data_IF_950814592461
#
_entry.id   IF_950814592461
#
_cell.length_a   1.000
_cell.length_b   1.000
_cell.length_c   1.000
_cell.angle_alpha   90.00
_cell.angle_beta   90.00
_cell.angle_gamma   90.00
#
_symmetry.space_group_name_H-M   'P 1'
#
loop_
_entity.id
_entity.type
_entity.pdbx_description
1 polymer ?
#
# COMPACT_ATOMS: atom_id res chain seq x y z
N UNK A 1 -48.91 -36.23 -69.34
CA UNK A 1 -49.39 -36.93 -68.38
C UNK A 1 -49.34 -35.24 -67.00
N UNK A 2 -49.96 -34.89 -66.40
CA UNK A 2 -49.97 -34.34 -65.50
C UNK A 2 -49.56 -34.84 -63.72
N UNK A 3 -48.41 -34.76 -63.27
CA UNK A 3 -48.34 -35.14 -61.83
C UNK A 3 -48.71 -33.23 -61.24
N UNK A 4 -49.89 -33.92 -60.39
CA UNK A 4 -50.16 -33.04 -59.54
C UNK A 4 -49.49 -33.00 -57.97
N UNK A 5 -48.97 -32.08 -57.10
CA UNK A 5 -48.58 -32.31 -56.30
C UNK A 5 -49.23 -31.36 -55.06
N UNK A 6 -49.37 -32.08 -54.22
CA UNK A 6 -50.34 -31.40 -53.11
C UNK A 6 -49.22 -31.04 -52.25
N UNK A 7 -49.53 -29.43 -51.87
CA UNK A 7 -49.27 -28.74 -50.93
C UNK A 7 -49.78 -28.94 -49.61
N UNK A 8 -49.55 -29.30 -48.33
CA UNK A 8 -50.46 -29.30 -46.46
C UNK A 8 -49.61 -28.39 -45.96
N UNK A 9 -50.35 -27.55 -45.95
CA UNK A 9 -49.99 -26.55 -45.02
C UNK A 9 -50.18 -26.88 -43.53
N UNK A 10 -49.02 -26.71 -42.40
CA UNK A 10 -49.44 -27.10 -41.07
C UNK A 10 -49.30 -25.87 -40.53
N UNK A 11 -50.79 -25.80 -39.75
CA UNK A 11 -51.27 -24.80 -39.00
C UNK A 11 -50.27 -24.79 -37.75
N UNK A 12 -49.56 -24.15 -37.31
CA UNK A 12 -48.84 -24.34 -35.85
C UNK A 12 -49.74 -23.07 -35.03
N UNK A 13 -50.59 -23.30 -34.16
CA UNK A 13 -51.07 -22.65 -33.43
C UNK A 13 -50.46 -21.65 -32.24
N UNK A 14 -50.02 -20.99 -32.18
CA UNK A 14 -49.43 -20.30 -31.07
C UNK A 14 -50.24 -20.00 -29.77
N UNK A 15 -49.86 -20.75 -28.64
CA UNK A 15 -50.10 -20.67 -27.29
C UNK A 15 -49.39 -19.85 -26.69
N UNK A 16 -49.55 -18.86 -26.16
CA UNK A 16 -48.85 -18.01 -24.96
C UNK A 16 -49.00 -18.31 -23.81
N UNK A 17 -47.56 -19.72 -23.70
CA UNK A 17 -47.40 -20.14 -22.21
C UNK A 17 -45.66 -19.68 -22.07
N UNK A 18 -45.81 -18.19 -21.51
CA UNK A 18 -44.48 -17.78 -20.84
C UNK A 18 -44.29 -17.86 -19.29
N UNK A 19 -43.79 -18.92 -19.10
CA UNK A 19 -43.57 -19.55 -17.46
C UNK A 19 -42.84 -21.28 -17.71
N UNK A 20 -41.84 -21.18 -18.34
CA UNK A 20 -40.89 -22.43 -17.41
C UNK A 20 -40.06 -22.98 -18.43
N UNK A 21 -39.06 -21.99 -18.73
CA UNK A 21 -37.67 -22.13 -19.40
C UNK A 21 -36.48 -21.72 -18.87
N UNK A 22 -36.80 -21.04 -17.62
CA UNK A 22 -35.72 -20.38 -16.88
C UNK A 22 -34.86 -21.10 -16.29
N UNK A 23 -35.35 -22.85 -16.24
CA UNK A 23 -34.83 -24.04 -15.23
C UNK A 23 -33.86 -25.18 -16.15
N UNK A 24 -33.92 -25.09 -17.16
CA UNK A 24 -33.01 -26.00 -17.88
C UNK A 24 -31.76 -25.60 -18.79
N UNK A 25 -31.45 -24.29 -19.10
CA UNK A 25 -30.35 -23.65 -19.29
C UNK A 25 -29.57 -23.73 -17.92
N UNK A 26 -28.46 -24.55 -17.60
CA UNK A 26 -27.78 -24.75 -16.52
C UNK A 26 -27.23 -23.61 -16.35
N UNK A 27 -27.08 -22.53 -15.52
CA UNK A 27 -26.54 -21.31 -15.21
C UNK A 27 -25.56 -22.35 -14.13
N UNK A 28 -24.32 -22.24 -14.47
CA UNK A 28 -23.40 -23.11 -12.94
C UNK A 28 -23.75 -21.68 -12.38
N UNK A 29 -24.60 -21.73 -11.33
CA UNK A 29 -23.96 -20.80 -9.74
C UNK A 29 -22.39 -21.02 -9.83
N UNK A 30 -21.66 -20.25 -10.54
CA UNK A 30 -20.19 -19.60 -10.60
C UNK A 30 -20.11 -19.39 -9.39
N UNK A 31 -19.73 -20.68 -8.07
CA UNK A 31 -19.92 -20.11 -6.60
C UNK A 31 -18.89 -18.92 -7.07
N UNK A 32 -19.18 -17.58 -6.26
CA UNK A 32 -18.84 -16.15 -6.17
C UNK A 32 -17.43 -16.32 -5.11
N UNK A 33 -16.72 -17.01 -5.67
CA UNK A 33 -15.10 -17.25 -4.96
C UNK A 33 -14.29 -15.92 -5.06
N UNK A 34 -14.22 -15.12 -3.83
CA UNK A 34 -13.60 -14.28 -4.05
C UNK A 34 -14.34 -12.86 -4.65
N UNK A 35 -15.44 -12.54 -3.94
CA UNK A 35 -15.91 -11.38 -3.78
C UNK A 35 -15.98 -10.49 -2.93
N UNK A 36 -16.08 -9.25 -2.86
CA UNK A 36 -15.74 -8.48 -1.67
C UNK A 36 -17.37 -8.77 -1.17
N UNK A 37 -17.07 -8.94 0.00
CA UNK A 37 -18.21 -9.06 1.20
C UNK A 37 -18.93 -7.52 0.67
N UNK A 38 -20.49 -7.96 0.65
CA UNK A 38 -21.61 -6.96 0.75
C UNK A 38 -21.24 -5.80 1.55
N UNK A 39 -21.61 -4.27 1.53
CA UNK A 39 -21.26 -3.63 2.77
C UNK A 39 -22.73 -3.54 3.69
N UNK A 40 -23.41 -3.30 4.58
CA UNK A 40 -24.12 -3.44 5.48
C UNK A 40 -24.18 -2.14 5.88
N UNK A 41 -25.75 -1.79 6.07
CA UNK A 41 -25.89 -0.41 7.15
C UNK A 41 -25.48 -0.25 8.31
N UNK A 42 -24.83 0.21 8.30
CA UNK A 42 -23.94 0.79 10.44
C UNK A 42 -25.07 1.21 11.26
N UNK A 43 -25.23 0.24 12.39
CA UNK A 43 -26.24 0.62 13.02
C UNK A 43 -26.18 1.96 14.01
N UNK A 44 -24.73 2.18 14.58
CA UNK A 44 -24.84 3.60 14.71
C UNK A 44 -23.64 4.26 14.59
N UNK A 45 -23.32 4.94 12.86
CA UNK A 45 -22.05 5.43 11.98
C UNK A 45 -22.00 6.77 13.55
N UNK A 46 -20.36 6.55 13.44
CA UNK A 46 -19.54 7.58 14.03
C UNK A 46 -19.67 9.24 12.94
N UNK A 47 -19.60 10.21 13.87
CA UNK A 47 -19.24 11.16 13.03
C UNK A 47 -18.20 11.33 11.91
N UNK A 48 -18.01 11.57 10.87
CA UNK A 48 -17.07 11.69 9.99
C UNK A 48 -17.01 12.97 8.96
N UNK A 49 -16.30 13.67 9.21
CA UNK A 49 -15.79 15.24 8.24
C UNK A 49 -14.99 15.18 7.02
N UNK A 50 -15.33 15.09 6.32
CA UNK A 50 -14.66 15.57 4.75
C UNK A 50 -14.11 16.65 5.07
N UNK A 51 -12.93 16.97 4.95
CA UNK A 51 -12.46 18.31 5.50
C UNK A 51 -12.16 19.06 3.80
N UNK A 52 -11.39 18.14 2.83
CA UNK A 52 -11.12 18.68 1.78
C UNK A 52 -10.82 17.61 1.04
N UNK A 53 -10.55 18.03 -0.64
CA UNK A 53 -10.17 17.22 -1.09
C UNK A 53 -9.48 17.25 -2.65
N UNK A 54 -8.06 16.71 -3.58
CA UNK A 54 -7.45 17.21 -4.33
C UNK A 54 -6.79 16.52 -5.43
N UNK A 55 -7.48 16.62 -6.75
CA UNK A 55 -6.24 15.74 -7.27
C UNK A 55 -4.98 15.76 -7.37
N UNK A 56 -4.05 14.78 -7.62
CA UNK A 56 -2.90 15.10 -7.81
C UNK A 56 -2.41 14.89 -9.09
N UNK A 57 -3.40 14.68 -10.29
CA UNK A 57 -3.62 14.28 -11.46
C UNK A 57 -3.63 13.03 -11.15
N UNK A 58 -3.13 12.24 -13.10
CA UNK A 58 -3.15 10.57 -12.81
C UNK A 58 -2.71 9.95 -11.49
N UNK A 59 -3.41 8.99 -11.54
CA UNK A 59 -3.13 8.47 -10.29
C UNK A 59 -2.51 6.83 -10.31
N UNK A 60 -1.79 5.78 -10.04
CA UNK A 60 -0.86 4.60 -10.61
C UNK A 60 -1.81 3.33 -11.29
N UNK A 61 -3.44 4.03 -11.15
CA UNK A 61 -3.98 2.90 -12.23
C UNK A 61 -4.23 1.76 -11.86
N UNK A 62 -3.58 0.89 -12.70
CA UNK A 62 -3.46 -0.40 -12.68
C UNK A 62 -2.00 -1.31 -12.29
N UNK A 63 -1.36 -0.71 -11.72
CA UNK A 63 0.19 -0.99 -11.67
C UNK A 63 0.64 -1.36 -10.49
N UNK A 64 -0.82 -1.26 -9.39
CA UNK A 64 -0.44 -1.91 -8.35
C UNK A 64 0.49 -1.12 -7.16
N UNK A 65 1.20 -0.39 -7.19
CA UNK A 65 2.38 0.20 -6.35
C UNK A 65 2.44 0.49 -4.83
N UNK A 66 0.88 0.63 -4.28
CA UNK A 66 0.53 0.85 -3.28
C UNK A 66 1.26 2.41 -3.05
N UNK A 67 1.19 3.23 -3.70
CA UNK A 67 1.62 4.61 -3.35
C UNK A 67 0.87 5.15 -2.00
N UNK A 68 1.48 5.42 -1.34
CA UNK A 68 0.97 6.26 -0.18
C UNK A 68 1.59 7.65 -0.02
N UNK A 69 0.80 9.02 0.57
CA UNK A 69 1.25 10.02 0.62
C UNK A 69 2.55 9.94 2.09
N UNK A 70 3.63 10.88 1.85
CA UNK A 70 4.36 11.07 3.15
C UNK A 70 4.07 12.00 3.64
N UNK A 71 3.64 12.92 5.15
CA UNK A 71 3.57 13.35 5.82
C UNK A 71 4.81 14.17 6.44
N UNK A 72 4.78 15.32 6.77
CA UNK A 72 6.08 15.77 7.76
C UNK A 72 5.27 17.67 7.92
N UNK A 73 4.80 17.48 9.37
CA UNK A 73 4.50 18.99 9.81
C UNK A 73 3.37 19.21 9.38
N UNK A 74 2.57 20.18 8.50
CA UNK A 74 1.72 20.43 7.60
C UNK A 74 1.72 20.00 6.27
N UNK A 75 2.59 19.79 6.49
CA UNK A 75 2.60 19.32 4.97
C UNK A 75 2.71 17.63 4.09
N UNK A 76 1.84 17.59 2.91
CA UNK A 76 1.97 16.12 2.63
C UNK A 76 2.55 16.35 1.37
N UNK A 77 3.36 15.33 1.21
CA UNK A 77 3.72 15.06 -0.20
C UNK A 77 3.39 13.36 -1.17
N UNK A 78 2.90 13.66 -2.20
CA UNK A 78 2.36 12.33 -3.08
C UNK A 78 3.30 12.91 -4.68
N UNK A 79 3.17 11.56 -4.53
CA UNK A 79 3.55 11.61 -6.52
C UNK A 79 2.51 11.21 -7.58
N UNK A 80 2.54 11.42 -8.72
CA UNK A 80 1.92 11.00 -9.64
C UNK A 80 2.42 10.76 -10.77
N UNK A 81 1.55 10.14 -11.35
CA UNK A 81 1.93 8.89 -13.00
C UNK A 81 2.75 9.75 -14.15
N UNK A 82 2.39 10.85 -13.98
CA UNK A 82 3.02 11.99 -14.83
C UNK A 82 4.62 12.17 -14.29
N UNK A 83 4.87 11.53 -13.43
CA UNK A 83 6.20 11.63 -12.50
C UNK A 83 6.72 13.08 -12.24
N UNK A 84 5.83 13.71 -11.31
CA UNK A 84 5.51 14.98 -10.52
C UNK A 84 5.91 14.52 -9.00
N UNK A 85 6.15 15.28 -8.14
CA UNK A 85 6.39 15.27 -7.14
C UNK A 85 5.46 16.39 -6.57
N UNK A 86 4.29 16.48 -5.55
CA UNK A 86 3.61 17.25 -5.34
C UNK A 86 3.75 17.43 -3.59
N UNK A 87 3.98 19.23 -3.42
CA UNK A 87 3.44 19.07 -1.95
C UNK A 87 2.25 19.91 -1.74
N UNK A 88 2.13 19.43 -0.66
CA UNK A 88 -0.28 20.30 -0.56
C UNK A 88 0.04 20.80 1.05
N UNK A 89 -0.43 21.79 1.49
CA UNK A 89 -0.84 22.30 2.39
C UNK A 89 -1.93 20.96 3.17
N UNK A 90 -1.63 20.21 4.73
CA UNK A 90 -2.32 19.54 5.13
C UNK A 90 -3.55 19.93 5.80
N UNK A 91 -3.34 20.88 5.67
CA UNK A 91 -4.71 21.58 6.25
C UNK A 91 -5.53 22.59 5.71
N UNK A 92 -5.31 22.82 4.54
CA UNK A 92 -6.42 23.30 3.39
C UNK A 92 -6.61 22.58 2.16
N UNK A 93 -5.40 21.84 1.77
CA UNK A 93 -5.25 20.42 0.26
C UNK A 93 -4.86 21.49 -0.89
N UNK A 94 -4.20 22.80 -0.50
CA UNK A 94 -4.00 23.23 -0.99
C UNK A 94 -2.25 23.06 -1.89
N UNK A 95 -2.48 22.99 -3.46
CA UNK A 95 -0.59 23.06 -3.66
C UNK A 95 0.27 23.74 -3.39
N UNK A 96 1.44 23.63 -2.59
CA UNK A 96 2.18 24.81 -2.62
C UNK A 96 3.40 24.89 -3.34
N UNK A 97 3.48 23.54 -3.78
CA UNK A 97 4.45 23.19 -4.95
C UNK A 97 4.43 21.77 -6.20
N UNK A 98 4.92 22.02 -6.99
CA UNK A 98 4.86 20.82 -7.95
C UNK A 98 6.03 21.01 -8.98
N UNK A 99 7.05 19.59 -8.39
CA UNK A 99 8.35 19.30 -9.07
C UNK A 99 8.60 18.38 -9.87
N UNK A 100 8.94 18.09 -11.21
CA UNK A 100 9.42 17.08 -11.98
C UNK A 100 10.24 16.49 -11.37
N UNK A 101 10.47 14.76 -10.98
CA UNK A 101 11.16 14.02 -11.10
C UNK A 101 12.12 13.70 -12.04
N UNK A 102 10.96 13.71 -13.28
CA UNK A 102 11.62 12.82 -14.48
C UNK A 102 12.04 13.87 -15.31
N UNK A 103 13.00 13.85 -15.91
CA UNK A 103 13.48 14.66 -17.25
C UNK A 103 12.26 14.30 -18.67
N UNK A 104 11.04 14.95 -18.67
CA UNK A 104 10.45 15.19 -19.92
C UNK A 104 11.16 15.76 -20.74
N UNK A 105 12.12 15.15 -21.40
CA UNK A 105 12.63 15.93 -22.53
C UNK A 105 11.67 15.93 -23.81
N UNK A 106 11.09 17.37 -23.85
CA UNK A 106 10.25 18.02 -24.52
C UNK A 106 10.33 17.19 -26.07
N UNK A 107 10.06 16.05 -26.25
CA UNK A 107 9.56 15.54 -27.51
C UNK A 107 8.48 16.66 -28.26
N UNK A 108 9.29 17.18 -28.79
CA UNK A 108 8.84 18.03 -29.78
C UNK A 108 8.25 17.49 -31.16
N UNK A 109 6.72 16.92 -31.49
CA UNK A 109 6.09 16.80 -32.00
C UNK A 109 4.44 17.37 -31.85
N UNK A 110 3.81 17.95 -31.97
CA UNK A 110 2.45 17.52 -32.04
C UNK A 110 1.47 16.92 -32.65
N UNK A 111 2.03 16.05 -33.37
CA UNK A 111 0.88 15.04 -34.16
C UNK A 111 1.49 13.72 -33.50
N UNK A 112 0.77 13.07 -32.35
CA UNK A 112 0.51 11.59 -31.74
C UNK A 112 -0.60 11.57 -30.91
N UNK A 113 -2.05 11.92 -31.59
CA UNK A 113 -3.36 11.40 -30.81
C UNK A 113 -3.92 10.22 -31.15
N UNK A 114 -2.86 8.79 -30.41
CA UNK A 114 -3.21 7.76 -30.52
C UNK A 114 -2.51 6.89 -29.64
N UNK A 115 -1.26 7.80 -28.95
CA UNK A 115 -1.09 6.49 -27.72
C UNK A 115 -0.40 7.59 -26.42
N UNK A 116 -0.83 7.71 -25.54
CA UNK A 116 -0.36 8.27 -24.64
C UNK A 116 0.99 7.06 -24.33
N UNK A 117 1.68 6.76 -24.45
CA UNK A 117 3.26 6.22 -23.64
C UNK A 117 3.15 6.74 -22.57
N UNK A 118 2.60 5.83 -21.95
CA UNK A 118 2.97 6.31 -20.35
C UNK A 118 4.74 6.39 -20.24
N UNK A 119 5.29 7.75 -19.67
CA UNK A 119 6.80 7.79 -19.55
C UNK A 119 7.26 6.05 -19.33
N UNK A 120 8.62 6.06 -20.11
CA UNK A 120 9.56 4.86 -19.65
C UNK A 120 9.74 4.92 -18.10
N UNK A 121 9.99 6.00 -17.75
CA UNK A 121 10.27 6.48 -16.40
C UNK A 121 9.46 6.75 -15.74
N UNK A 122 8.68 6.43 -14.94
CA UNK A 122 7.96 6.86 -13.80
C UNK A 122 8.34 6.84 -12.65
N UNK A 123 7.78 7.21 -11.38
CA UNK A 123 7.92 7.16 -10.21
C UNK A 123 6.71 5.77 -9.70
N UNK A 124 7.40 5.26 -9.16
CA UNK A 124 6.62 4.09 -8.60
C UNK A 124 6.92 3.77 -7.06
N UNK A 125 7.82 4.50 -6.44
CA UNK A 125 8.30 4.57 -5.21
C UNK A 125 7.13 5.21 -4.20
N UNK A 126 6.83 5.18 -2.87
CA UNK A 126 6.11 6.78 -2.27
C UNK A 126 7.44 7.31 -1.70
N UNK A 127 6.90 9.02 -1.95
CA UNK A 127 7.80 9.76 -1.23
C UNK A 127 8.11 9.29 0.34
N UNK A 128 9.52 9.27 0.58
CA UNK A 128 10.52 9.52 1.44
C UNK A 128 10.81 11.24 2.02
N UNK A 129 10.41 11.21 3.43
CA UNK A 129 10.48 13.02 4.03
C UNK A 129 11.37 12.46 4.92
N UNK A 130 12.00 13.51 5.24
CA UNK A 130 13.09 13.95 6.46
C UNK A 130 13.81 15.02 6.29
N UNK A 131 14.52 15.61 7.02
CA UNK A 131 15.68 16.32 7.28
C UNK A 131 16.02 17.59 5.97
N UNK A 132 14.12 18.04 5.86
CA UNK A 132 14.23 19.41 5.01
C UNK A 132 14.17 18.58 3.39
N UNK A 133 14.43 17.40 3.01
CA UNK A 133 14.66 16.46 2.02
C UNK A 133 12.55 16.09 1.72
N UNK A 134 12.75 15.92 0.27
CA UNK A 134 11.49 14.82 -0.06
C UNK A 134 12.77 13.78 -1.11
N UNK A 135 12.44 12.66 -0.86
CA UNK A 135 12.93 11.86 -1.99
C UNK A 135 12.28 10.83 -2.46
N UNK A 136 12.38 10.60 -3.70
CA UNK A 136 11.37 9.29 -4.58
C UNK A 136 12.14 8.61 -5.36
N UNK A 137 11.73 7.66 -5.46
CA UNK A 137 12.46 6.60 -6.11
C UNK A 137 11.48 6.39 -7.49
N UNK A 138 12.03 5.90 -8.95
CA UNK A 138 11.66 5.60 -10.22
C UNK A 138 11.94 3.67 -10.68
N UNK A 139 11.25 3.79 -11.70
CA UNK A 139 11.28 2.75 -12.20
C UNK A 139 12.75 1.87 -13.03
N UNK A 140 13.32 2.76 -13.15
CA UNK A 140 14.69 2.62 -13.62
C UNK A 140 16.08 3.04 -12.75
N UNK A 141 15.49 2.96 -11.10
CA UNK A 141 16.13 3.20 -10.45
C UNK A 141 16.68 4.41 -10.26
N UNK A 142 16.15 5.68 -11.06
CA UNK A 142 16.68 6.78 -10.29
C UNK A 142 15.92 6.88 -9.27
N UNK A 143 16.95 7.98 -8.33
CA UNK A 143 16.43 8.41 -7.05
C UNK A 143 16.74 9.97 -7.09
N UNK A 144 15.52 10.57 -6.71
CA UNK A 144 15.75 12.01 -6.96
C UNK A 144 15.06 12.35 -5.63
N UNK A 145 15.80 13.76 -5.10
CA UNK A 145 15.51 14.59 -3.78
C UNK A 145 15.24 15.95 -4.69
N UNK A 146 14.51 16.36 -3.06
CA UNK A 146 13.70 17.64 -3.68
C UNK A 146 14.26 18.21 -2.14
N UNK A 147 14.28 19.78 -1.70
CA UNK A 147 13.77 20.56 -0.85
C UNK A 147 12.68 20.33 -0.40
N UNK A 148 12.55 20.02 0.60
CA UNK A 148 10.92 19.98 1.24
C UNK A 148 10.26 21.21 1.31
N UNK A 149 10.65 22.44 1.07
CA UNK A 149 10.09 23.39 1.29
C UNK A 149 9.41 24.28 -0.27
N UNK A 150 10.73 24.28 -1.12
CA UNK A 150 10.79 24.90 -2.08
C UNK A 150 10.20 24.26 -3.35
N UNK A 151 10.40 22.62 -3.16
CA UNK A 151 10.03 21.80 -4.33
C UNK A 151 11.17 22.13 -5.39
N UNK A 152 12.40 22.96 -5.00
CA UNK A 152 13.91 22.22 -5.66
C UNK A 152 14.62 21.37 -5.77
N UNK A 153 14.73 20.65 -7.08
CA UNK A 153 15.63 19.67 -7.39
C UNK A 153 17.05 19.74 -6.63
N UNK A 154 17.80 19.11 -5.53
CA UNK A 154 18.72 19.06 -5.02
C UNK A 154 19.96 18.06 -5.62
N UNK A 155 19.34 16.69 -5.83
CA UNK A 155 20.52 15.91 -6.37
C UNK A 155 19.51 14.98 -7.10
N UNK A 156 20.20 13.95 -7.93
CA UNK A 156 19.84 12.85 -9.17
C UNK A 156 21.05 11.64 -8.98
N UNK A 157 20.37 10.54 -8.70
CA UNK A 157 21.43 8.98 -8.74
C UNK A 157 20.50 8.15 -8.68
N UNK A 158 21.58 7.13 -9.84
CA UNK A 158 20.79 6.08 -10.10
C UNK A 158 21.06 4.36 -8.77
N UNK A 159 20.38 3.87 -8.90
CA UNK A 159 20.67 2.88 -8.33
C UNK A 159 20.40 1.79 -8.91
N UNK A 160 20.56 0.34 -8.50
CA UNK A 160 20.91 -0.50 -9.72
C UNK A 160 19.50 -1.30 -10.04
N UNK A 161 18.20 -0.70 -9.53
CA UNK A 161 17.21 -1.40 -10.18
C UNK A 161 16.30 -0.44 -9.54
N UNK A 162 14.52 -0.83 -10.11
CA UNK A 162 13.75 0.64 -9.83
C UNK A 162 13.30 0.41 -8.25
N UNK A 163 12.87 1.25 -7.54
CA UNK A 163 12.75 1.62 -6.11
C UNK A 163 11.22 1.62 -5.83
N UNK A 164 10.75 0.70 -5.53
CA UNK A 164 9.40 0.45 -4.74
C UNK A 164 8.77 1.48 -4.12
N UNK A 165 9.81 1.04 -2.54
CA UNK A 165 9.06 1.38 -1.46
C UNK A 165 9.31 3.16 -1.49
N UNK A 166 9.21 3.85 -0.77
CA UNK A 166 9.61 4.97 0.33
C UNK A 166 11.04 5.01 0.71
N UNK A 167 12.05 5.67 0.28
CA UNK A 167 12.84 5.98 1.06
C UNK A 167 12.73 6.33 2.58
N UNK A 168 13.96 5.93 2.94
CA UNK A 168 14.10 6.42 4.72
C UNK A 168 15.16 7.57 4.58
N UNK A 169 14.64 8.60 5.08
CA UNK A 169 15.32 10.02 4.93
C UNK A 169 15.63 10.27 6.41
N UNK A 170 17.41 10.15 6.65
CA UNK A 170 17.85 10.10 8.17
C UNK A 170 18.84 11.98 8.20
N UNK A 171 18.96 11.66 9.36
CA UNK A 171 20.30 13.49 9.03
C UNK A 171 21.46 13.47 8.54
N UNK A 172 21.96 11.90 8.59
CA UNK A 172 23.07 11.62 8.42
C UNK A 172 22.91 10.64 6.55
N UNK A 173 21.98 10.10 6.32
CA UNK A 173 21.64 9.14 5.07
C UNK A 173 20.73 9.14 4.61
N UNK A 174 20.23 8.97 3.48
CA UNK A 174 19.15 8.46 2.97
C UNK A 174 19.34 6.77 2.51
N UNK A 175 18.35 6.05 2.75
CA UNK A 175 18.22 4.53 2.71
C UNK A 175 17.25 4.35 1.46
N UNK A 176 17.69 3.50 0.47
CA UNK A 176 16.99 3.57 -0.50
C UNK A 176 17.13 1.66 -0.93
N UNK A 177 15.96 0.83 -0.54
CA UNK A 177 15.98 -0.05 -1.20
C UNK A 177 15.23 -0.16 -2.48
N UNK A 178 16.62 -0.94 -3.34
CA UNK A 178 16.08 -1.26 -4.83
C UNK A 178 14.99 -2.78 -4.78
N UNK A 179 14.76 -3.15 -6.02
CA UNK A 179 13.79 -4.19 -6.63
C UNK A 179 14.90 -5.19 -6.74
N UNK A 180 15.98 -5.28 -6.61
CA UNK A 180 16.94 -6.53 -6.92
C UNK A 180 17.94 -6.76 -5.87
N UNK A 181 17.15 -5.91 -4.29
CA UNK A 181 17.42 -6.95 -2.83
C UNK A 181 18.58 -6.12 -2.38
N UNK A 182 19.05 -4.94 -3.50
CA UNK A 182 19.98 -4.00 -2.61
C UNK A 182 19.60 -3.07 -2.05
N UNK A 183 20.58 -2.46 -0.39
CA UNK A 183 20.29 -1.48 0.40
C UNK A 183 21.16 -0.64 0.08
N UNK A 184 20.83 0.85 -0.31
CA UNK A 184 21.87 2.01 -0.39
C UNK A 184 21.59 3.00 0.27
N UNK A 185 22.43 3.13 0.76
CA UNK A 185 22.90 4.24 1.72
C UNK A 185 23.93 5.78 1.26
N UNK A 186 23.18 6.50 1.23
CA UNK A 186 23.48 7.74 0.19
C UNK A 186 23.35 9.16 1.24
N UNK A 187 24.31 9.58 0.36
CA UNK A 187 24.48 11.10 0.94
C UNK A 187 23.42 12.12 0.70
N UNK A 188 23.03 12.64 2.26
CA UNK A 188 21.68 13.15 2.18
C UNK A 188 22.02 14.88 1.18
N UNK A 189 23.19 14.92 0.96
CA UNK A 189 23.88 16.76 0.37
C UNK A 189 23.72 16.64 -0.75
N UNK A 190 24.25 15.04 -1.69
CA UNK A 190 24.62 15.73 -2.91
C UNK A 190 23.99 14.04 -3.82
N UNK A 191 23.16 13.01 -2.94
CA UNK A 191 23.30 11.75 -3.16
C UNK A 191 24.44 10.65 -3.58
N UNK A 192 25.28 11.22 -2.89
CA UNK A 192 26.85 10.43 -3.14
C UNK A 192 26.66 8.55 -2.51
N UNK A 193 26.81 7.78 -2.87
CA UNK A 193 26.58 6.37 -1.92
C UNK A 193 28.09 6.33 -1.55
N UNK A 194 27.29 6.00 -0.30
CA UNK A 194 28.33 5.63 1.09
C UNK A 194 28.83 4.68 1.07
N UNK A 195 27.77 3.77 1.07
CA UNK A 195 27.54 1.97 0.74
C UNK A 195 26.98 1.16 -0.02
N UNK A 196 26.61 0.08 0.19
CA UNK A 196 26.05 -0.74 -0.30
C UNK A 196 25.42 -2.04 0.30
N UNK A 197 24.54 -2.51 0.83
CA UNK A 197 24.53 -3.76 1.35
C UNK A 197 23.59 -4.81 0.09
N UNK A 198 24.43 -6.01 0.02
CA UNK A 198 24.17 -6.82 -1.63
C UNK A 198 23.47 -8.32 -0.54
N UNK A 199 21.90 -8.97 -0.90
CA UNK A 199 21.21 -9.73 -0.49
C UNK A 199 20.73 -10.42 -1.81
N UNK A 200 21.05 -11.34 -1.89
CA UNK A 200 20.19 -12.27 -3.21
C UNK A 200 18.90 -12.09 -2.97
N UNK A 201 17.96 -12.07 -4.07
CA UNK A 201 16.58 -12.62 -4.18
C UNK A 201 15.94 -13.97 -3.85
N UNK A 202 15.16 -14.34 -3.44
CA UNK A 202 14.43 -15.66 -3.99
C UNK A 202 14.32 -15.82 -5.54
N UNK A 203 13.67 -17.20 -5.64
CA UNK A 203 13.43 -17.24 -7.46
C UNK A 203 11.96 -16.43 -7.41
N UNK A 204 11.13 -16.43 -6.71
CA UNK A 204 9.56 -16.13 -6.75
C UNK A 204 9.49 -15.09 -5.88
N UNK A 205 9.22 -13.54 -6.22
CA UNK A 205 8.84 -12.60 -5.01
C UNK A 205 7.46 -11.72 -5.67
N UNK A 206 6.63 -11.74 -4.24
CA UNK A 206 5.29 -10.77 -5.12
C UNK A 206 6.20 -9.59 -5.24
N UNK A 207 5.58 -8.53 -6.13
CA UNK A 207 6.10 -7.70 -6.81
C UNK A 207 5.73 -6.16 -5.22
N UNK A 208 6.74 -6.02 -4.55
CA UNK A 208 6.41 -4.82 -3.34
C UNK A 208 7.45 -4.84 -2.75
N UNK A 209 7.27 -4.16 -1.76
CA UNK A 209 9.01 -4.31 -0.67
C UNK A 209 8.42 -3.16 0.18
N UNK A 210 8.49 -3.47 1.32
CA UNK A 210 8.60 -3.01 2.75
C UNK A 210 9.15 -1.47 2.63
N UNK A 211 8.66 -0.38 3.10
CA UNK A 211 9.68 0.71 3.21
C UNK A 211 10.87 0.37 4.29
N UNK A 212 12.04 0.73 3.97
CA UNK A 212 13.00 0.55 5.12
C UNK A 212 12.27 1.79 6.77
N UNK A 213 12.67 0.76 7.54
CA UNK A 213 12.20 1.91 8.92
C UNK A 213 13.28 2.17 9.72
N UNK A 214 13.55 3.10 10.16
CA UNK A 214 14.46 3.81 11.22
C UNK A 214 14.00 4.49 12.34
N UNK A 215 15.07 3.24 13.55
CA UNK A 215 15.09 3.70 14.72
C UNK A 215 16.85 3.65 15.77
N UNK A 216 17.20 4.80 16.28
CA UNK A 216 18.78 4.06 17.53
C UNK A 216 19.63 4.33 16.19
N UNK A 217 19.67 4.83 15.27
CA UNK A 217 21.00 4.62 14.52
C UNK A 217 20.72 3.79 13.24
N UNK A 218 19.79 2.94 13.74
CA UNK A 218 19.19 1.34 12.55
C UNK A 218 18.69 1.68 11.82
N UNK A 219 18.71 1.08 10.58
CA UNK A 219 17.60 0.77 9.75
C UNK A 219 17.40 -0.82 9.29
N UNK A 220 16.03 -1.29 9.54
CA UNK A 220 14.95 -1.84 9.28
C UNK A 220 14.44 -2.44 8.19
N UNK A 221 15.13 -3.34 7.43
CA UNK A 221 14.39 -3.62 6.22
C UNK A 221 14.18 -5.28 6.04
N UNK A 222 12.54 -5.55 5.81
CA UNK A 222 12.03 -6.34 5.29
C UNK A 222 12.61 -7.18 4.06
N UNK A 223 12.57 -8.81 3.80
CA UNK A 223 12.65 -9.45 2.32
C UNK A 223 11.88 -9.83 2.14
N UNK A 224 12.20 -10.26 0.79
CA UNK A 224 11.31 -11.04 0.00
C UNK A 224 11.65 -12.95 0.43
N UNK A 225 12.57 -13.17 1.01
CA UNK A 225 13.13 -14.31 1.51
C UNK A 225 12.65 -14.42 3.35
N UNK A 226 11.16 -13.61 3.73
CA UNK A 226 11.10 -14.02 5.00
C UNK A 226 12.16 -13.49 6.10
N UNK A 227 13.16 -12.55 5.34
CA UNK A 227 14.05 -12.29 6.65
C UNK A 227 13.96 -10.96 7.19
N UNK A 228 14.38 -10.17 8.28
CA UNK A 228 14.18 -8.89 8.42
C UNK A 228 15.82 -8.50 9.07
N UNK A 229 16.09 -7.58 8.65
CA UNK A 229 18.02 -6.84 8.50
C UNK A 229 18.07 -5.80 9.46
N UNK A 230 18.31 -6.12 10.21
CA UNK A 230 19.13 -4.67 10.87
C UNK A 230 20.21 -3.99 11.02
N UNK A 231 20.16 -2.90 9.80
CA UNK A 231 21.96 -2.67 9.29
C UNK A 231 21.90 -1.05 10.51
N UNK A 232 23.79 -0.78 10.08
CA UNK A 232 23.44 0.71 10.76
C UNK A 232 23.80 1.25 9.91
N UNK A 233 22.74 2.37 10.44
CA UNK A 233 22.47 3.43 9.09
C UNK A 233 23.59 4.07 8.36
N UNK A 234 24.48 4.36 9.06
CA UNK A 234 25.66 5.16 9.05
C UNK A 234 26.73 4.53 7.93
N UNK A 235 27.16 3.31 8.23
CA UNK A 235 27.64 2.58 7.26
C UNK A 235 27.10 1.15 6.56
N UNK A 236 25.79 0.83 6.79
CA UNK A 236 25.24 -0.76 6.23
C UNK A 236 25.48 -1.72 6.53
N UNK A 237 26.65 -1.94 7.73
CA UNK A 237 26.81 -3.18 8.56
C UNK A 237 25.60 -3.61 8.90
N UNK A 238 25.53 -5.29 9.00
CA UNK A 238 24.73 -6.01 9.36
C UNK A 238 24.67 -5.98 10.53
N UNK A 239 23.98 -5.47 11.79
CA UNK A 239 23.80 -5.68 13.05
C UNK A 239 23.42 -7.02 13.29
N UNK A 240 21.97 -7.37 12.79
CA UNK A 240 21.41 -8.75 13.37
C UNK A 240 20.51 -9.21 11.92
N UNK A 241 19.92 -10.02 11.75
CA UNK A 241 18.92 -10.59 11.22
C UNK A 241 18.21 -11.76 11.71
N UNK A 242 17.02 -11.74 11.47
CA UNK A 242 15.74 -12.46 12.01
C UNK A 242 14.91 -13.06 10.73
N UNK A 243 15.01 -14.32 10.87
CA UNK A 243 13.92 -14.62 10.05
C UNK A 243 12.35 -15.06 10.61
N UNK A 244 11.59 -14.25 10.29
CA UNK A 244 10.17 -14.15 10.06
C UNK A 244 9.59 -15.53 10.34
N UNK A 245 9.15 -15.62 8.76
CA UNK A 245 8.80 -16.62 8.25
C UNK A 245 9.90 -17.70 7.31
N UNK A 246 9.37 -19.14 7.55
CA UNK A 246 10.80 -19.67 6.37
C UNK A 246 9.77 -20.01 5.45
N UNK A 247 10.15 -20.11 3.93
CA UNK A 247 9.46 -20.68 2.94
C UNK A 247 9.13 -21.88 3.28
N UNK A 248 8.34 -22.51 3.09
CA UNK A 248 7.73 -23.55 3.36
C UNK A 248 6.66 -23.97 2.66
N UNK A 249 6.19 -24.92 1.88
CA UNK A 249 4.78 -25.46 0.95
C UNK A 249 5.42 -26.38 -0.36
N UNK A 250 4.79 -26.74 -1.24
CA UNK A 250 4.53 -27.64 -2.35
C UNK A 250 5.14 -26.71 -3.54
N UNK A 251 3.96 -25.99 -3.93
CA UNK A 251 4.71 -24.84 -4.79
C UNK A 251 5.14 -23.59 -4.22
N UNK A 252 5.86 -22.97 -5.51
CA UNK A 252 6.62 -21.59 -5.20
C UNK A 252 5.55 -20.79 -4.65
N UNK A 253 4.37 -20.46 -4.77
CA UNK A 253 3.04 -19.39 -4.19
C UNK A 253 3.09 -19.93 -2.64
N UNK A 254 2.68 -21.07 -2.09
CA UNK A 254 2.96 -21.43 -1.16
C UNK A 254 4.22 -21.01 -0.06
N UNK A 255 5.64 -21.57 -0.87
CA UNK A 255 7.01 -20.51 -0.31
C UNK A 255 7.01 -18.89 0.03
N UNK A 256 6.57 -18.33 -0.10
CA UNK A 256 6.03 -16.83 -0.63
C UNK A 256 6.02 -16.16 1.01
N UNK A 257 7.62 -15.85 1.03
CA UNK A 257 7.52 -15.13 2.59
C UNK A 257 7.57 -13.86 3.09
N UNK A 258 7.80 -12.64 1.75
CA UNK A 258 7.77 -11.71 1.88
C UNK A 258 7.43 -11.19 2.93
N UNK A 259 8.29 -10.34 3.17
CA UNK A 259 7.56 -8.92 4.11
C UNK A 259 7.80 -7.98 3.69
N UNK A 260 6.71 -7.86 2.69
CA UNK A 260 6.50 -6.44 1.93
C UNK A 260 5.37 -5.27 2.49
N UNK A 261 4.48 -5.32 4.17
CA UNK A 261 4.00 -4.54 5.04
C UNK A 261 4.80 -3.89 5.27
N UNK A 262 4.19 -3.09 5.79
CA UNK A 262 4.45 -1.98 6.50
C UNK A 262 5.50 -2.56 7.93
N UNK A 263 6.40 -2.37 8.33
CA UNK A 263 7.26 -2.59 9.45
C UNK A 263 6.73 -1.68 10.37
N UNK A 264 6.31 -2.23 11.76
CA UNK A 264 6.03 -0.96 12.50
C UNK A 264 6.91 -0.66 14.19
N UNK A 265 7.87 0.16 14.10
CA UNK A 265 8.81 0.24 15.13
C UNK A 265 8.48 1.38 16.68
N UNK A 266 8.18 0.58 17.51
CA UNK A 266 8.30 1.09 18.90
C UNK A 266 10.04 1.63 19.33
N UNK A 267 10.28 2.19 20.66
CA UNK A 267 11.57 2.88 21.08
C UNK A 267 12.23 0.76 21.16
N UNK A 268 11.89 0.40 21.74
CA UNK A 268 12.57 -1.09 21.85
C UNK A 268 12.12 -2.07 21.44
N UNK A 269 11.01 -2.28 20.41
CA UNK A 269 10.47 -3.34 20.01
C UNK A 269 10.13 -3.08 18.34
N UNK A 270 10.02 -4.08 17.51
CA UNK A 270 9.93 -4.29 15.99
C UNK A 270 9.06 -4.88 15.79
N UNK A 271 7.66 -4.83 15.04
CA UNK A 271 6.97 -5.46 14.62
C UNK A 271 6.92 -6.10 13.10
N UNK A 272 6.71 -7.28 12.61
CA UNK A 272 7.22 -7.11 10.82
C UNK A 272 5.93 -8.74 10.72
N UNK A 273 5.44 -8.83 9.75
CA UNK A 273 4.49 -9.69 9.57
C UNK A 273 5.01 -10.39 7.94
N UNK A 274 5.03 -11.62 7.91
CA UNK A 274 5.28 -11.94 6.16
C UNK A 274 3.64 -12.15 5.67
N UNK A 275 4.07 -12.56 4.45
CA UNK A 275 3.01 -12.64 3.41
C UNK A 275 1.78 -13.58 3.99
N UNK A 276 2.28 -14.86 4.59
CA UNK A 276 1.15 -16.44 4.53
C UNK A 276 0.92 -16.06 5.91
N UNK A 277 1.83 -16.25 7.16
CA UNK A 277 1.27 -16.69 8.29
C UNK A 277 1.89 -16.14 9.62
N UNK A 278 2.87 -15.10 9.69
CA UNK A 278 3.34 -15.08 11.03
C UNK A 278 3.66 -13.37 11.07
N UNK A 279 2.92 -13.26 12.31
CA UNK A 279 3.63 -12.13 12.69
C UNK A 279 4.46 -11.99 13.70
N UNK A 280 5.79 -11.11 14.35
CA UNK A 280 6.83 -11.41 14.81
C UNK A 280 6.85 -10.20 15.86
N UNK A 281 6.81 -10.12 17.25
CA UNK A 281 7.47 -8.86 17.78
C UNK A 281 8.94 -9.43 18.04
N UNK A 282 10.18 -8.71 17.63
CA UNK A 282 11.66 -8.60 18.31
C UNK A 282 12.01 -7.38 18.75
N UNK A 283 13.08 -7.78 19.78
CA UNK A 283 13.75 -7.00 20.50
C UNK A 283 14.51 -5.84 19.22
N UNK A 284 14.17 -4.80 18.91
CA UNK A 284 15.53 -3.62 17.99
C UNK A 284 16.58 -3.88 18.17
N UNK A 285 17.21 -3.73 19.32
CA UNK A 285 18.41 -3.63 20.04
C UNK A 285 19.02 -4.90 19.12
N UNK A 286 18.84 -6.73 18.94
CA UNK A 286 19.40 -7.46 19.10
C UNK A 286 18.81 -8.50 17.96
N UNK A 287 17.20 -8.01 17.40
CA UNK A 287 16.48 -9.28 17.04
C UNK A 287 15.97 -10.06 17.43
N UNK A 288 16.37 -10.40 18.52
CA UNK A 288 15.29 -11.32 19.08
C UNK A 288 14.37 -11.73 19.52
N UNK A 289 13.33 -12.58 18.89
CA UNK A 289 11.53 -13.05 18.95
C UNK A 289 11.45 -12.87 20.56
N UNK A 290 10.25 -11.76 20.71
CA UNK A 290 9.47 -11.50 21.99
C UNK A 290 8.17 -12.37 21.82
N UNK A 291 7.57 -12.95 20.88
CA UNK A 291 6.65 -13.20 21.01
C UNK A 291 6.27 -13.67 19.10
N UNK A 292 5.38 -14.93 18.96
CA UNK A 292 5.03 -14.86 17.52
C UNK A 292 3.29 -15.29 17.65
N UNK A 293 2.97 -14.76 16.34
CA UNK A 293 1.37 -15.53 15.90
C UNK A 293 1.38 -16.08 14.85
N UNK A 294 0.67 -16.75 14.67
CA UNK A 294 0.05 -17.31 13.23
C UNK A 294 -0.79 -16.87 12.58
N UNK A 295 -0.46 -15.64 12.23
CA UNK A 295 -1.09 -14.57 11.06
C UNK A 295 -0.11 -14.17 10.14
N UNK A 296 -0.38 -14.14 8.88
CA UNK A 296 0.13 -13.16 8.12
C UNK A 296 -0.47 -11.51 7.52
N UNK A 297 0.40 -10.60 7.05
CA UNK A 297 -0.41 -9.55 6.33
C UNK A 297 0.67 -9.28 5.81
N UNK A 298 0.15 -9.06 4.39
CA UNK A 298 0.43 -8.54 3.00
C UNK A 298 0.59 -6.61 2.81
N UNK A 299 -0.54 -6.54 3.84
CA UNK A 299 -0.73 -4.48 3.66
C UNK A 299 0.37 -4.04 4.63
N UNK A 300 0.74 -4.99 5.99
CA UNK A 300 1.40 -4.17 7.05
C UNK A 300 0.42 -4.13 8.51
N UNK A 301 1.28 -3.48 9.69
CA UNK A 301 0.87 -3.43 11.12
C UNK A 301 0.63 -1.74 11.34
N UNK A 302 0.00 -1.81 12.43
CA UNK A 302 -0.45 -0.80 13.59
C UNK A 302 -0.01 -0.69 14.72
N UNK A 303 0.62 0.55 15.63
CA UNK A 303 0.32 0.41 16.82
C UNK A 303 -0.57 0.65 17.37
N UNK A 304 -1.13 0.53 18.24
CA UNK A 304 -1.63 1.48 19.08
C UNK A 304 -1.33 0.99 20.38
N UNK A 305 -2.00 1.68 21.56
CA UNK A 305 -0.88 1.64 22.81
C UNK A 305 -0.73 0.27 23.59
N UNK A 306 -1.48 -0.39 23.26
CA UNK A 306 -1.34 -1.77 24.12
C UNK A 306 -2.08 -2.88 23.01
N UNK A 307 -1.83 -2.45 22.01
CA UNK A 307 -2.12 -3.20 20.86
C UNK A 307 -1.37 -3.51 19.67
N UNK A 308 -1.59 -4.58 18.96
CA UNK A 308 -0.81 -4.48 17.24
C UNK A 308 -2.06 -4.70 16.29
N UNK A 309 -2.37 -4.14 15.15
CA UNK A 309 -3.29 -3.89 14.85
C UNK A 309 -2.87 -4.64 12.95
N UNK A 310 -3.85 -5.42 12.28
CA UNK A 310 -3.66 -5.76 11.22
C UNK A 310 -4.30 -6.02 10.12
N UNK A 311 -4.35 -6.09 9.26
CA UNK A 311 -5.49 -6.59 7.80
C UNK A 311 -4.96 -8.36 7.53
N UNK A 312 -5.70 -9.26 7.56
CA UNK A 312 -5.13 -10.60 6.42
C UNK A 312 -5.38 -10.42 5.34
N UNK A 313 -4.74 -11.50 4.18
CA UNK A 313 -5.22 -11.27 3.40
C UNK A 313 -6.61 -12.00 2.40
N UNK A 314 -7.57 -12.13 3.26
CA UNK A 314 -8.77 -12.21 3.14
C UNK A 314 -9.96 -11.61 3.55
N UNK A 315 -8.89 -10.54 4.14
CA UNK A 315 -9.47 -8.97 4.48
C UNK A 315 -10.54 -9.13 5.67
N UNK A 316 -9.95 -9.96 7.06
CA UNK A 316 -10.22 -9.92 8.04
C UNK A 316 -8.98 -8.91 9.06
N UNK A 317 -9.81 -8.09 9.71
CA UNK A 317 -8.89 -7.03 10.32
C UNK A 317 -8.85 -7.98 12.29
N UNK A 318 -7.98 -7.84 12.44
CA UNK A 318 -7.42 -8.44 13.59
C UNK A 318 -6.49 -7.32 14.87
N UNK A 319 -6.75 -7.48 16.26
CA UNK A 319 -6.06 -6.52 17.13
C UNK A 319 -5.39 -7.88 18.05
N UNK A 320 -4.08 -8.10 18.00
CA UNK A 320 -2.95 -8.99 19.15
C UNK A 320 -2.96 -7.84 20.24
N UNK A 321 -2.67 -8.50 21.32
CA UNK A 321 -1.98 -7.53 22.55
C UNK A 321 -0.69 -7.34 22.24
N UNK A 322 -0.37 -6.52 22.30
CA UNK A 322 1.29 -5.79 22.01
C UNK A 322 2.24 -6.47 22.95
N UNK A 323 2.04 -6.90 23.98
CA UNK A 323 3.23 -7.30 24.54
C UNK A 323 2.93 -8.86 24.73
N UNK A 324 1.69 -9.79 24.22
CA UNK A 324 1.97 -11.02 23.98
C UNK A 324 1.81 -11.73 23.20
N UNK A 325 1.39 -10.91 22.18
CA UNK A 325 1.12 -11.93 20.91
C UNK A 325 -0.80 -12.39 20.75
N UNK A 326 -1.02 -12.53 21.81
CA UNK A 326 -2.48 -13.27 21.92
C UNK A 326 -3.68 -12.63 21.03
N UNK A 327 -4.50 -13.00 20.48
CA UNK A 327 -5.35 -12.53 20.01
C UNK A 327 -6.42 -11.90 20.77
N UNK A 328 -6.81 -10.59 20.62
CA UNK A 328 -7.83 -10.37 21.55
C UNK A 328 -8.92 -10.42 20.88
N UNK A 329 -9.18 -9.42 19.91
CA UNK A 329 -10.11 -9.75 18.62
C UNK A 329 -10.21 -10.35 17.20
N UNK A 330 -11.25 -10.44 16.44
CA UNK A 330 -11.12 -10.76 15.03
C UNK A 330 -12.14 -10.32 14.57
N UNK A 331 -12.65 -9.21 13.15
CA UNK A 331 -13.15 -8.77 12.82
C UNK A 331 -13.31 -9.37 10.77
N UNK A 332 -14.62 -9.67 10.72
CA UNK A 332 -14.25 -10.10 8.83
C UNK A 332 -15.48 -9.60 8.24
N UNK A 333 -16.00 -8.56 8.73
CA UNK A 333 -17.45 -8.12 7.51
C UNK A 333 -17.10 -7.59 6.72
N UNK A 334 -15.36 -7.18 6.84
CA UNK A 334 -14.69 -6.65 5.30
C UNK A 334 -14.16 -7.65 4.66
N UNK A 335 -14.51 -8.65 4.52
CA UNK A 335 -14.06 -9.94 3.69
C UNK A 335 -13.54 -9.96 2.41
N UNK A 336 -12.49 -10.09 1.40
CA UNK A 336 -12.27 -9.98 0.66
C UNK A 336 -12.56 -8.50 -0.63
N UNK A 337 -11.97 -7.21 0.34
CA UNK A 337 -11.92 -6.36 -0.06
C UNK A 337 -11.01 -5.41 -0.16
N UNK A 338 -9.86 -5.98 -0.20
CA UNK A 338 -8.40 -6.14 -0.32
C UNK A 338 -8.06 -4.58 0.71
N UNK A 339 -8.31 -4.85 1.66
CA UNK A 339 -7.81 -3.91 2.99
C UNK A 339 -6.62 -3.07 3.09
N UNK A 340 -6.26 -2.13 3.25
CA UNK A 340 -5.01 -1.33 3.51
C UNK A 340 -4.36 -1.96 4.71
N UNK A 341 -3.06 -1.58 4.54
CA UNK A 341 -2.73 -1.50 6.41
C UNK A 341 -3.80 -0.46 7.54
N UNK A 342 -4.28 -1.13 8.49
CA UNK A 342 -4.59 -0.18 9.23
C UNK A 342 -4.16 1.06 9.44
N UNK A 343 -4.60 2.03 10.06
CA UNK A 343 -3.91 3.31 11.21
C UNK A 343 -4.75 3.67 12.52
N UNK A 344 -4.11 4.40 12.97
CA UNK A 344 -4.82 4.55 14.39
C UNK A 344 -5.20 5.81 14.06
N UNK A 345 -6.55 6.46 14.45
CA UNK A 345 -7.22 8.00 14.88
C UNK A 345 -8.03 7.81 16.27
N UNK A 346 -7.33 8.39 17.06
CA UNK A 346 -7.91 8.32 18.69
C UNK A 346 -8.25 6.97 18.85
N UNK A 347 -9.24 6.92 19.26
CA UNK A 347 -10.16 5.17 19.98
C UNK A 347 -10.43 4.09 19.05
N UNK A 348 -10.23 4.89 17.09
CA UNK A 348 -10.52 3.83 16.43
C UNK A 348 -9.52 3.44 15.53
N UNK A 349 -9.47 2.28 14.49
CA UNK A 349 -8.37 1.81 13.23
C UNK A 349 -9.22 2.29 12.47
N UNK A 350 -8.70 2.57 11.58
CA UNK A 350 -9.20 2.97 10.00
C UNK A 350 -8.44 1.84 9.08
N UNK A 351 -8.94 1.55 7.91
CA UNK A 351 -8.78 0.77 7.03
C UNK A 351 -9.13 1.14 5.72
N UNK A 352 -8.61 1.19 4.74
CA UNK A 352 -8.73 1.79 3.27
C UNK A 352 -9.24 0.32 2.47
N UNK A 353 -10.52 0.15 1.44
CA UNK A 353 -10.80 -1.08 0.51
C UNK A 353 -10.25 -0.90 -1.25
N UNK A 354 -10.81 -1.97 -1.74
CA UNK A 354 -10.61 -1.63 -3.09
C UNK A 354 -11.67 -1.00 -3.95
N UNK A 355 -12.67 -0.63 -3.48
CA UNK A 355 -14.17 0.51 -3.35
C UNK A 355 -14.07 1.76 -3.23
N UNK A 356 -12.95 2.22 -2.57
CA UNK A 356 -12.30 3.71 -2.25
C UNK A 356 -13.04 4.16 -0.77
N UNK A 357 -13.20 3.16 0.05
CA UNK A 357 -14.14 3.64 1.16
C UNK A 357 -12.98 3.28 2.19
N UNK A 358 -13.35 4.76 3.00
CA UNK A 358 -12.43 4.26 4.30
C UNK A 358 -13.06 3.35 5.06
N UNK A 359 -13.11 2.62 6.04
CA UNK A 359 -14.02 2.18 7.68
C UNK A 359 -13.23 2.20 8.84
N UNK A 360 -14.21 2.81 9.75
CA UNK A 360 -13.27 3.03 11.04
C UNK A 360 -14.14 2.23 11.82
N UNK A 361 -13.31 1.38 12.71
CA UNK A 361 -13.35 0.08 13.69
C UNK A 361 -13.12 0.79 15.31
N UNK A 362 -13.82 0.49 16.17
CA UNK A 362 -13.26 0.42 17.28
C UNK A 362 -12.12 -0.35 17.86
N UNK A 363 -11.01 0.27 18.14
CA UNK A 363 -10.12 -0.62 19.19
C UNK A 363 -10.30 -1.52 20.17
N UNK A 364 -11.37 -1.28 21.02
CA UNK A 364 -11.31 -2.40 21.83
C UNK A 364 -12.15 -3.30 21.42
N UNK A 365 -13.32 -3.45 20.61
CA UNK A 365 -14.12 -4.60 20.10
C UNK A 365 -13.98 -5.09 18.19
N UNK A 366 -12.70 -4.08 17.66
CA UNK A 366 -13.48 -4.48 16.37
C UNK A 366 -14.81 -4.06 15.78
N UNK A 367 -15.59 -3.68 16.46
CA UNK A 367 -17.06 -3.17 15.88
C UNK A 367 -16.38 -1.70 14.53
N UNK A 368 -17.11 -1.99 13.23
CA UNK A 368 -17.05 -1.08 12.16
C UNK A 368 -18.02 -0.17 12.34
N UNK A 369 -17.67 0.29 12.65
CA UNK A 369 -18.75 2.33 13.81
C UNK A 369 -18.92 3.10 12.22
N UNK A 370 -17.89 3.83 11.16
CA UNK A 370 -17.87 4.63 10.50
C UNK A 370 -17.53 4.12 8.63
N UNK A 371 -18.07 5.03 8.19
CA UNK A 371 -17.61 4.10 6.59
C UNK A 371 -18.12 5.88 5.95
N UNK A 372 -16.70 6.03 5.29
CA UNK A 372 -16.82 7.43 4.06
C UNK A 372 -16.00 6.82 2.70
N UNK A 373 -16.58 7.63 1.98
CA UNK A 373 -16.06 7.31 0.58
C UNK A 373 -15.53 8.27 -0.09
N UNK A 374 -14.26 8.18 -0.14
CA UNK A 374 -13.29 9.15 -1.36
C UNK A 374 -13.55 9.39 -2.68
N UNK A 375 -13.90 7.99 -3.18
CA UNK A 375 -14.00 8.23 -4.66
C UNK A 375 -14.17 6.71 -5.43
N UNK A 376 -15.13 6.40 -6.00
CA UNK A 376 -14.82 4.83 -6.81
C UNK A 376 -13.71 4.69 -7.59
N UNK A 377 -12.80 4.45 -6.36
CA UNK A 377 -11.52 4.26 -6.63
C UNK A 377 -10.94 3.14 -5.73
N UNK A 378 -10.11 2.63 -5.95
CA UNK A 378 -9.54 1.65 -4.65
C UNK A 378 -8.37 2.59 -4.08
N UNK A 379 -8.34 2.68 -2.73
CA UNK A 379 -7.40 3.12 -1.67
C UNK A 379 -6.46 1.78 -1.34
N UNK A 380 -4.94 1.87 -1.84
CA UNK A 380 -4.09 0.91 -1.95
C UNK A 380 -2.77 1.25 -1.03
N UNK A 381 -2.71 2.62 -1.17
CA UNK A 381 -1.63 2.45 -0.05
C UNK A 381 -2.10 3.08 1.12
N UNK A 382 -0.88 2.90 2.38
CA UNK A 382 -1.69 3.04 3.80
C UNK A 382 -2.41 4.45 4.06
N UNK A 383 -3.32 5.23 4.43
CA UNK A 383 -3.47 6.13 4.95
C UNK A 383 -2.71 6.72 5.94
N UNK A 384 -2.61 8.24 6.09
CA UNK A 384 -1.70 8.56 6.87
C UNK A 384 -2.43 9.75 7.85
N UNK A 385 -2.08 9.54 9.04
CA UNK A 385 -2.31 10.14 10.31
C UNK A 385 -1.71 11.05 10.81
N UNK A 386 -1.63 12.60 10.77
CA UNK A 386 -1.74 13.78 11.24
C UNK A 386 -1.72 14.05 13.17
N UNK A 387 -0.87 14.16 13.82
CA UNK A 387 -0.59 14.44 15.07
C UNK A 387 -2.12 15.12 15.63
N UNK A 388 -2.83 16.33 14.40
CA UNK A 388 -4.08 16.44 14.72
C UNK A 388 -4.94 15.86 14.85
N UNK A 389 -4.54 14.26 14.26
CA UNK A 389 -6.02 12.95 14.21
C UNK A 389 -6.74 13.56 12.94
N UNK A 390 -6.14 13.85 11.68
CA UNK A 390 -6.68 13.91 10.56
C UNK A 390 -6.20 13.01 9.94
N UNK A 391 -7.04 12.43 9.00
CA UNK A 391 -6.72 11.27 8.27
C UNK A 391 -6.05 12.08 6.74
N UNK A 392 -5.29 11.31 6.02
CA UNK A 392 -5.24 11.58 4.93
C UNK A 392 -4.94 10.22 3.91
N UNK A 393 -5.85 10.48 2.62
CA UNK A 393 -5.76 8.89 2.13
C UNK A 393 -6.35 9.32 0.63
N UNK A 394 -5.06 8.76 -0.24
CA UNK A 394 -4.76 8.68 -1.49
C UNK A 394 -5.48 7.62 -2.51
N UNK A 395 -6.26 7.26 -3.88
CA UNK A 395 -6.47 6.77 -4.60
C UNK A 395 -5.94 6.48 -5.21
N UNK A 396 -5.91 5.25 -6.09
CA UNK A 396 -5.32 4.87 -7.64
C UNK A 396 -5.69 5.70 -8.20
N UNK A 397 -6.73 6.29 -8.68
CA UNK A 397 -6.61 7.37 -9.28
C UNK A 397 -6.38 8.82 -9.24
N UNK A 398 -5.13 9.16 -8.14
CA UNK A 398 -4.92 10.33 -7.80
C UNK A 398 -5.78 11.05 -6.82
N UNK A 399 -7.04 10.94 -6.24
CA UNK A 399 -7.30 11.53 -5.26
C UNK A 399 -7.18 11.73 -4.48
N UNK A 400 -6.17 12.33 -3.43
CA UNK A 400 -6.38 12.50 -2.38
C UNK A 400 -7.08 13.58 -1.47
N UNK A 401 -7.80 12.55 -0.22
CA UNK A 401 -8.61 13.23 0.60
C UNK A 401 -8.39 13.81 2.31
N UNK A 402 -8.81 14.82 2.65
CA UNK A 402 -8.92 14.73 4.43
C UNK A 402 -10.08 14.63 5.15
N UNK A 403 -9.76 13.93 5.98
CA UNK A 403 -11.19 13.32 7.10
C UNK A 403 -10.71 13.64 8.56
N UNK A 404 -11.70 14.00 8.98
CA UNK A 404 -11.29 14.05 10.56
C UNK A 404 -12.37 13.48 11.38
N UNK A 405 -12.71 13.15 12.40
CA UNK A 405 -13.82 12.70 13.32
C UNK A 405 -14.76 13.90 14.05
N UNK A 406 -16.13 13.82 13.74
CA UNK A 406 -16.79 15.02 14.13
C UNK A 406 -16.70 15.04 15.20
N UNK A 407 -17.05 15.81 16.55
CA UNK A 407 -17.43 16.34 17.46
C UNK A 407 -18.46 15.61 18.06
#
# INVERSE_FOLDING_TARGET
MLRRTLFLAMVVALAPGCTTVKGWLGGSSKTKVNQPTELTKLAAPISVRKLWSVSLGDGEGRRWLRQRPALDGNRIYAVNDDGEVLAIDAASGKKLWTANAVNVEAKGSKLKFWKRESPEAGLTGSPGVGNGLVVVGGRNGEVVAFNAESGQKRWSVKVSSEVLSAPLVLANRVIVRSNDGRVFGLDPADGGRKWVFDRGLPTLSVRGNSSPVGANGLSYIGYDDGTLVALRAEDGLRVWEQVIAEPDGRTELDRMADIDGEIVIDAEQIFAASYHDKVMALSAANGQPLWTHDVGSYSGLALATDKLLLTDKVGNIWALDRATGNSLWKQNLLGNRQLTSPVVQGAYGVVGDLEGYLHWFKLDTGEVVGRERVERAALRGTPQVSASGVIYAVTNEGKLAAYQLGN
#
